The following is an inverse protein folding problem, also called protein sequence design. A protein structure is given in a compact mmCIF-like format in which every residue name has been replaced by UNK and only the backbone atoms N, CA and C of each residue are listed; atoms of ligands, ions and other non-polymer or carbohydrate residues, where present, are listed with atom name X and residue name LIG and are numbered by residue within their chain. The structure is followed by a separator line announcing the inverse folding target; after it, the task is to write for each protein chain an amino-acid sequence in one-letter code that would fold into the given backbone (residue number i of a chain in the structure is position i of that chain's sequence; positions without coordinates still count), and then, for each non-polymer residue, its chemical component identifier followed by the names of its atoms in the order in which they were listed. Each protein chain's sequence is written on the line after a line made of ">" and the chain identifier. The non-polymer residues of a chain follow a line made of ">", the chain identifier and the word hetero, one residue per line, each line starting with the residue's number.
data_IF_868678957328
#
_entry.id   IF_868678957328
#
_cell.length_a   1.000
_cell.length_b   1.000
_cell.length_c   1.000
_cell.angle_alpha   90.00
_cell.angle_beta   90.00
_cell.angle_gamma   90.00
#
_symmetry.space_group_name_H-M   'P 1'
#
loop_
_entity.id
_entity.type
_entity.pdbx_description
1 polymer ?
#
# COMPACT_ATOMS: atom_id res chain seq x y z
N UNK A 1 6.79 39.36 -77.32
CA UNK A 1 7.93 38.97 -76.29
C UNK A 1 7.00 39.04 -74.65
N UNK A 2 5.96 38.07 -74.85
CA UNK A 2 5.33 37.31 -73.15
C UNK A 2 6.12 37.38 -72.48
N UNK A 3 6.62 38.10 -71.40
CA UNK A 3 7.08 37.25 -70.12
C UNK A 3 6.27 36.59 -68.89
N UNK A 4 6.39 35.48 -68.74
CA UNK A 4 5.61 34.63 -67.87
C UNK A 4 5.87 34.91 -66.37
N UNK A 5 5.14 35.30 -65.75
CA UNK A 5 5.47 35.65 -64.06
C UNK A 5 5.37 34.27 -63.57
N UNK A 6 6.08 33.81 -62.77
CA UNK A 6 5.84 32.63 -61.95
C UNK A 6 5.52 32.84 -60.68
N UNK A 7 4.06 32.48 -59.99
CA UNK A 7 4.32 32.43 -58.54
C UNK A 7 4.15 31.25 -58.07
N UNK A 8 5.50 31.85 -56.68
CA UNK A 8 5.80 30.93 -56.03
C UNK A 8 4.61 30.48 -54.75
N UNK A 9 3.69 29.94 -54.69
CA UNK A 9 2.61 29.55 -53.51
C UNK A 9 3.86 28.89 -51.99
N UNK A 10 4.15 29.67 -51.00
CA UNK A 10 4.48 29.36 -50.09
C UNK A 10 3.39 29.02 -48.70
N UNK A 11 3.11 27.33 -48.52
CA UNK A 11 2.22 26.63 -48.22
C UNK A 11 2.61 26.57 -46.59
N UNK A 12 2.12 27.27 -45.88
CA UNK A 12 1.96 27.13 -44.09
C UNK A 12 2.30 25.91 -43.48
N UNK A 13 3.46 25.81 -43.46
CA UNK A 13 3.34 23.96 -42.18
C UNK A 13 2.87 24.40 -41.23
N UNK A 14 1.63 23.46 -40.57
CA UNK A 14 1.23 23.99 -39.93
C UNK A 14 1.79 22.90 -38.65
N UNK A 15 2.38 23.70 -37.74
CA UNK A 15 3.07 22.49 -36.80
C UNK A 15 2.11 21.78 -35.84
N UNK A 16 1.75 20.77 -36.10
CA UNK A 16 0.86 19.57 -35.06
C UNK A 16 1.82 19.96 -33.39
N UNK A 17 0.73 20.08 -32.89
CA UNK A 17 1.13 20.11 -31.19
C UNK A 17 1.75 18.60 -31.12
N UNK A 18 3.16 18.85 -30.43
CA UNK A 18 3.55 16.96 -30.01
C UNK A 18 2.12 16.83 -28.50
N UNK A 19 1.73 15.29 -29.11
CA UNK A 19 0.93 15.03 -28.18
C UNK A 19 1.50 14.42 -26.96
N UNK A 20 1.56 14.81 -25.75
CA UNK A 20 1.84 14.43 -25.16
C UNK A 20 1.62 12.99 -24.60
N UNK A 21 3.13 12.35 -24.94
CA UNK A 21 3.07 10.95 -24.53
C UNK A 21 2.73 10.73 -23.13
N UNK A 22 0.73 10.01 -23.22
CA UNK A 22 0.37 9.61 -21.82
C UNK A 22 1.40 8.83 -21.68
N UNK A 23 1.72 8.81 -20.69
CA UNK A 23 2.72 7.55 -19.75
C UNK A 23 1.76 6.77 -19.53
N UNK A 24 1.72 5.43 -20.58
CA UNK A 24 1.40 4.16 -20.82
C UNK A 24 1.90 3.29 -19.51
N UNK A 25 1.33 3.58 -18.73
CA UNK A 25 1.41 2.33 -17.46
C UNK A 25 0.49 0.89 -17.48
N UNK A 26 1.97 0.10 -17.79
CA UNK A 26 1.59 -1.46 -18.52
C UNK A 26 0.97 -2.46 -17.73
N UNK A 27 0.51 -2.29 -16.75
CA UNK A 27 0.01 -3.38 -16.16
C UNK A 27 -1.68 -3.16 -16.12
N UNK A 28 -2.71 -4.47 -16.40
CA UNK A 28 -4.23 -4.36 -16.52
C UNK A 28 -4.70 -5.00 -15.80
N UNK A 29 -4.13 -5.86 -14.60
CA UNK A 29 -4.41 -6.84 -13.59
C UNK A 29 -5.34 -6.06 -12.21
N UNK A 30 -6.33 -5.67 -12.27
CA UNK A 30 -6.41 -4.70 -10.78
C UNK A 30 -7.97 -5.77 -10.65
N UNK A 31 -7.96 -6.04 -9.48
CA UNK A 31 -9.66 -6.87 -8.89
C UNK A 31 -9.53 -5.61 -7.86
N UNK A 32 -11.02 -5.04 -7.87
CA UNK A 32 -11.17 -4.16 -6.33
C UNK A 32 -12.49 -5.20 -6.43
N UNK A 33 -12.56 -5.26 -5.07
CA UNK A 33 -13.48 -6.37 -4.46
C UNK A 33 -14.46 -5.53 -3.66
N UNK A 34 -15.75 -5.54 -3.58
CA UNK A 34 -17.29 -4.88 -3.02
C UNK A 34 -17.43 -6.18 -1.79
N UNK A 35 -16.76 -6.95 -0.55
CA UNK A 35 -17.19 -7.27 -0.06
C UNK A 35 -18.80 -7.17 0.94
N UNK A 36 -19.27 -8.05 0.61
CA UNK A 36 -20.71 -7.89 1.01
C UNK A 36 -21.62 -7.40 -0.14
N UNK A 37 -20.91 -7.02 -1.34
CA UNK A 37 -21.81 -6.58 -2.85
C UNK A 37 -22.59 -7.61 -3.40
N UNK A 38 -23.80 -7.41 -3.34
CA UNK A 38 -24.88 -8.96 -4.16
C UNK A 38 -24.48 -8.51 -6.20
N UNK A 39 -23.65 -7.55 -6.53
CA UNK A 39 -23.56 -7.33 -7.40
C UNK A 39 -22.47 -6.26 -8.10
N UNK A 40 -22.28 -5.88 -9.12
CA UNK A 40 -20.84 -5.74 -9.71
C UNK A 40 -21.22 -4.48 -9.48
N UNK A 41 -20.72 -3.03 -9.42
CA UNK A 41 -21.30 -1.77 -8.87
C UNK A 41 -19.46 -0.52 -9.41
N UNK A 42 -20.12 0.47 -9.63
CA UNK A 42 -18.94 1.43 -10.26
C UNK A 42 -18.70 2.73 -9.84
N UNK A 43 -17.92 3.12 -8.79
CA UNK A 43 -17.68 4.08 -7.67
C UNK A 43 -17.96 5.66 -8.49
N UNK A 44 -18.02 6.72 -7.89
CA UNK A 44 -18.02 7.99 -8.24
C UNK A 44 -16.74 8.55 -9.44
N UNK A 45 -15.49 7.37 -8.45
CA UNK A 45 -14.06 8.31 -9.75
C UNK A 45 -14.20 7.23 -10.96
N UNK A 46 -15.39 6.44 -11.30
CA UNK A 46 -15.40 5.51 -12.60
C UNK A 46 -14.88 4.21 -12.55
N UNK A 47 -14.52 3.59 -10.92
CA UNK A 47 -13.83 2.41 -10.82
C UNK A 47 -14.57 1.38 -11.05
N UNK A 48 -14.50 0.46 -11.30
CA UNK A 48 -15.12 -0.84 -11.44
C UNK A 48 -15.17 -1.59 -10.03
N UNK A 49 -15.87 -2.15 -9.36
CA UNK A 49 -16.21 -2.96 -7.94
C UNK A 49 -16.99 -3.84 -8.61
N UNK A 50 -15.96 -5.41 -8.42
CA UNK A 50 -16.54 -6.79 -8.22
C UNK A 50 -17.62 -7.10 -6.98
N UNK A 51 -18.31 -8.05 -6.98
CA UNK A 51 -19.11 -8.62 -5.84
C UNK A 51 -18.16 -9.78 -6.02
N UNK A 52 -18.02 -10.04 -4.59
CA UNK A 52 -17.47 -11.35 -3.73
C UNK A 52 -17.93 -12.33 -4.17
N UNK A 53 -19.16 -12.31 -4.60
CA UNK A 53 -20.30 -13.72 -4.64
C UNK A 53 -19.64 -14.66 -5.20
N UNK A 54 -18.55 -14.42 -6.50
CA UNK A 54 -17.68 -15.22 -7.36
C UNK A 54 -16.37 -15.71 -6.58
N UNK A 55 -16.23 -15.44 -6.17
CA UNK A 55 -14.68 -15.39 -5.18
C UNK A 55 -14.87 -16.33 -4.20
N UNK A 56 -15.51 -16.38 -3.51
CA UNK A 56 -15.90 -17.47 -2.38
C UNK A 56 -16.36 -18.40 -2.84
N UNK A 57 -14.49 -19.47 -3.64
CA UNK A 57 -15.04 -21.23 -3.89
C UNK A 57 -15.43 -22.09 -3.09
N UNK A 58 -15.37 -21.53 -1.78
CA UNK A 58 -15.94 -22.59 -0.96
C UNK A 58 -17.81 -22.67 -0.45
N UNK A 59 -18.11 -21.42 -0.16
CA UNK A 59 -19.85 -21.99 0.38
C UNK A 59 -20.71 -20.77 0.06
N UNK A 60 -21.71 -20.82 -0.48
CA UNK A 60 -22.72 -20.34 -0.71
C UNK A 60 -23.65 -19.69 0.53
N UNK A 61 -23.30 -18.76 1.43
CA UNK A 61 -23.77 -17.72 2.16
C UNK A 61 -23.33 -16.70 2.20
N UNK A 62 -24.08 -15.33 1.89
CA UNK A 62 -24.14 -14.15 2.11
C UNK A 62 -23.73 -13.73 3.37
N UNK A 63 -23.21 -13.12 3.83
CA UNK A 63 -22.82 -12.09 5.42
C UNK A 63 -23.67 -11.57 5.91
N UNK A 64 -23.76 -11.41 6.81
CA UNK A 64 -24.92 -9.93 7.37
C UNK A 64 -24.04 -8.80 6.77
N UNK A 65 -25.31 -7.96 6.39
CA UNK A 65 -25.33 -7.12 5.67
C UNK A 65 -24.88 -5.65 6.63
N UNK A 66 -24.39 -5.29 6.75
CA UNK A 66 -24.53 -3.91 7.62
C UNK A 66 -25.28 -2.45 6.91
N UNK A 67 -26.05 -1.51 7.90
CA UNK A 67 -26.46 -0.55 7.05
C UNK A 67 -25.34 0.48 6.76
N UNK A 68 -25.63 0.84 5.31
CA UNK A 68 -24.81 2.11 5.17
C UNK A 68 -24.39 2.92 5.77
N UNK A 69 -23.09 2.92 5.99
CA UNK A 69 -22.59 4.03 7.00
C UNK A 69 -22.60 5.42 7.06
N UNK A 70 -23.14 6.00 7.61
CA UNK A 70 -23.34 7.79 7.88
C UNK A 70 -22.60 8.48 7.17
N UNK A 71 -21.40 7.99 8.05
CA UNK A 71 -19.70 8.75 8.29
C UNK A 71 -18.72 8.21 7.57
N UNK A 72 -18.64 6.83 6.59
CA UNK A 72 -17.62 6.81 6.19
C UNK A 72 -17.07 7.80 5.46
N UNK A 73 -15.82 7.61 5.05
CA UNK A 73 -14.94 8.45 4.70
C UNK A 73 -16.01 9.53 3.68
N UNK A 74 -16.57 10.44 4.27
CA UNK A 74 -18.11 11.00 3.24
C UNK A 74 -16.81 11.16 1.70
N UNK A 75 -18.21 10.40 0.84
CA UNK A 75 -18.23 10.59 -0.98
C UNK A 75 -18.05 8.96 -1.28
N UNK A 76 -17.64 8.33 -0.79
CA UNK A 76 -17.24 6.82 -1.67
C UNK A 76 -18.27 6.38 -1.04
N UNK A 77 -18.68 4.68 -2.23
CA UNK A 77 -19.97 4.01 -2.46
C UNK A 77 -19.84 3.25 -1.27
N UNK A 78 -21.06 3.10 -1.04
CA UNK A 78 -21.68 2.21 0.61
C UNK A 78 -20.91 1.38 0.11
N UNK A 79 -19.67 0.92 0.58
CA UNK A 79 -18.92 -0.12 1.11
C UNK A 79 -20.09 -1.23 2.29
N UNK A 80 -20.57 -1.69 1.59
CA UNK A 80 -21.44 -2.58 3.21
C UNK A 80 -20.31 -3.65 3.33
N UNK A 81 -20.10 -3.26 5.00
CA UNK A 81 -18.94 -4.40 5.52
C UNK A 81 -19.54 -5.90 5.51
N UNK A 82 -19.17 -6.80 5.42
CA UNK A 82 -19.37 -8.08 5.20
C UNK A 82 -18.96 -9.08 6.27
N UNK A 83 -19.38 -9.93 6.98
CA UNK A 83 -18.72 -10.96 7.85
C UNK A 83 -18.10 -11.81 7.13
N UNK A 84 -16.97 -11.60 6.74
CA UNK A 84 -16.57 -12.62 5.78
C UNK A 84 -16.02 -13.92 7.56
N UNK A 85 -17.39 -14.83 7.10
CA UNK A 85 -17.79 -15.95 7.73
C UNK A 85 -16.90 -17.22 7.61
N UNK A 86 -15.68 -16.79 6.12
CA UNK A 86 -14.87 -17.94 5.65
C UNK A 86 -13.39 -17.92 5.68
N UNK A 87 -12.84 -17.98 6.25
CA UNK A 87 -10.99 -17.54 6.51
C UNK A 87 -9.88 -17.63 5.37
N UNK A 88 -11.05 -18.02 4.10
CA UNK A 88 -10.16 -17.50 2.81
C UNK A 88 -10.34 -17.21 1.57
N UNK A 89 -9.77 -16.47 1.29
CA UNK A 89 -10.07 -15.72 -0.38
C UNK A 89 -8.79 -15.90 -1.07
N UNK A 90 -9.24 -17.21 -2.06
CA UNK A 90 -8.10 -17.25 -2.88
C UNK A 90 -8.41 -16.29 -4.31
N UNK A 91 -7.38 -15.87 -5.03
CA UNK A 91 -7.53 -15.36 -6.23
C UNK A 91 -6.68 -15.64 -7.30
N UNK A 92 -7.54 -16.74 -8.16
CA UNK A 92 -6.34 -17.83 -9.39
C UNK A 92 -6.30 -17.23 -10.49
N UNK A 93 -6.50 -15.98 -10.70
CA UNK A 93 -6.01 -15.10 -12.18
C UNK A 93 -4.76 -13.99 -12.03
N UNK A 94 -4.16 -14.09 -11.05
CA UNK A 94 -2.83 -13.22 -10.61
C UNK A 94 -1.62 -13.71 -11.45
N UNK A 95 -1.29 -13.21 -12.28
CA UNK A 95 0.36 -13.16 -13.08
C UNK A 95 1.31 -13.02 -11.92
N UNK A 96 2.54 -14.08 -12.34
CA UNK A 96 3.27 -13.79 -11.59
C UNK A 96 4.02 -12.59 -11.64
N UNK A 97 4.24 -12.23 -10.39
CA UNK A 97 4.49 -10.84 -10.28
C UNK A 97 4.66 -10.33 -9.03
N UNK A 98 4.57 -8.94 -8.89
CA UNK A 98 4.70 -7.60 -7.80
C UNK A 98 3.18 -7.42 -7.53
N UNK A 99 2.55 -7.58 -6.64
CA UNK A 99 1.35 -6.68 -6.33
C UNK A 99 0.98 -5.81 -4.96
N UNK A 100 0.31 -4.84 -5.32
CA UNK A 100 0.04 -3.81 -3.98
C UNK A 100 -1.74 -4.71 -3.48
N UNK A 101 -1.68 -4.72 -2.38
CA UNK A 101 -2.94 -5.42 -1.88
C UNK A 101 -3.50 -4.45 -0.94
N UNK A 102 -4.68 -4.06 -1.22
CA UNK A 102 -5.11 -3.07 0.13
C UNK A 102 -6.45 -3.52 0.52
N UNK A 103 -6.95 -3.32 1.71
CA UNK A 103 -8.24 -4.06 2.42
C UNK A 103 -8.54 -2.92 3.20
N UNK A 104 -9.94 -2.72 3.31
CA UNK A 104 -10.83 -1.73 3.85
C UNK A 104 -11.42 -2.32 5.09
N UNK A 105 -11.34 -2.09 6.24
CA UNK A 105 -11.89 -2.65 7.85
C UNK A 105 -12.70 -1.83 8.76
N UNK A 106 -13.94 -2.59 8.48
CA UNK A 106 -14.99 -1.48 9.69
C UNK A 106 -15.80 -2.49 10.55
N UNK A 107 -16.13 -1.58 11.45
CA UNK A 107 -17.06 -2.79 12.82
C UNK A 107 -17.63 -1.89 13.20
N UNK A 108 -19.41 -1.34 12.55
CA UNK A 108 -19.65 0.03 12.99
C UNK A 108 -21.06 -1.32 13.76
N UNK A 109 -21.14 -2.10 14.59
CA UNK A 109 -21.97 -2.78 15.51
C UNK A 109 -23.01 -3.61 14.66
N UNK A 110 -22.70 -3.85 12.70
CA UNK A 110 -23.76 -4.45 12.22
C UNK A 110 -24.58 -5.14 13.17
N UNK A 111 -24.04 -6.24 14.02
CA UNK A 111 -24.67 -7.42 14.46
C UNK A 111 -24.82 -7.37 15.70
N UNK A 112 -25.07 -5.74 16.12
CA UNK A 112 -25.61 -5.53 17.60
C UNK A 112 -25.01 -6.01 19.02
N UNK A 113 -23.94 -6.83 18.47
CA UNK A 113 -23.22 -6.90 19.66
C UNK A 113 -22.80 -6.17 20.97
N UNK A 114 -22.06 -4.79 20.09
CA UNK A 114 -20.92 -3.84 20.27
C UNK A 114 -19.95 -4.58 20.79
N UNK A 115 -19.07 -5.60 20.10
CA UNK A 115 -17.85 -6.21 20.56
C UNK A 115 -17.28 -6.51 19.08
N UNK A 116 -16.52 -5.64 18.57
CA UNK A 116 -15.28 -5.46 17.07
C UNK A 116 -14.93 -6.62 17.22
N UNK A 117 -14.21 -7.24 16.24
CA UNK A 117 -13.81 -8.83 16.24
C UNK A 117 -12.72 -9.02 16.95
N UNK A 118 -11.95 -9.86 17.04
CA UNK A 118 -10.66 -10.32 16.75
C UNK A 118 -10.23 -11.21 15.78
N UNK A 119 -9.18 -11.31 14.92
CA UNK A 119 -8.88 -11.86 13.78
C UNK A 119 -7.13 -11.49 13.29
N UNK A 120 -6.68 -12.64 12.73
CA UNK A 120 -5.60 -12.07 11.84
C UNK A 120 -5.79 -12.28 10.36
N UNK A 121 -4.79 -11.55 9.44
CA UNK A 121 -4.88 -11.60 8.31
C UNK A 121 -3.55 -11.89 7.86
N UNK A 122 -3.59 -13.27 7.01
CA UNK A 122 -2.15 -13.69 5.80
C UNK A 122 -2.22 -13.24 4.53
N UNK A 123 -1.57 -12.81 3.79
CA UNK A 123 -1.54 -12.70 2.56
C UNK A 123 0.23 -13.45 2.11
N UNK A 124 -0.19 -14.58 1.16
CA UNK A 124 0.50 -15.26 0.82
C UNK A 124 1.02 -16.38 2.13
N UNK A 125 0.34 -16.78 2.76
CA UNK A 125 0.35 -17.78 3.87
C UNK A 125 1.42 -16.66 5.26
N UNK A 126 1.77 -15.70 4.57
CA UNK A 126 2.22 -14.73 5.69
C UNK A 126 1.71 -14.05 6.73
N UNK A 127 1.75 -13.94 7.91
CA UNK A 127 0.87 -12.42 9.12
C UNK A 127 0.90 -11.32 8.76
N UNK A 128 0.03 -10.93 8.40
CA UNK A 128 0.88 -9.14 7.97
C UNK A 128 0.10 -7.94 8.39
N UNK A 129 -1.64 -8.79 9.23
CA UNK A 129 -2.07 -7.53 10.01
C UNK A 129 -3.20 -8.36 11.32
N UNK A 130 -2.98 -8.32 12.30
CA UNK A 130 -3.97 -8.42 13.47
C UNK A 130 -4.89 -7.47 13.98
N UNK A 131 -5.85 -7.43 14.02
CA UNK A 131 -6.97 -6.43 14.19
C UNK A 131 -7.53 -7.33 16.26
N UNK A 132 -7.53 -6.56 17.11
CA UNK A 132 -7.61 -7.50 18.47
C UNK A 132 -8.88 -5.90 19.38
N UNK A 133 -9.94 -6.65 19.85
CA UNK A 133 -10.82 -6.27 20.37
C UNK A 133 -10.37 -5.68 21.49
N UNK A 134 -11.04 -4.51 22.27
CA UNK A 134 -11.68 -3.25 21.49
C UNK A 134 -10.87 -2.49 20.67
N UNK A 135 -11.08 -2.75 19.16
CA UNK A 135 -11.26 -1.37 18.10
C UNK A 135 -11.59 0.00 18.72
N UNK A 136 -10.17 0.93 18.49
CA UNK A 136 -10.41 2.12 18.30
C UNK A 136 -11.66 2.93 18.30
N UNK A 137 -12.49 4.04 18.42
CA UNK A 137 -13.77 4.38 18.19
C UNK A 137 -13.55 5.02 16.73
N UNK A 138 -12.58 5.84 16.45
CA UNK A 138 -12.47 6.17 15.34
C UNK A 138 -12.27 5.23 13.74
N UNK A 139 -11.90 3.83 14.16
CA UNK A 139 -11.39 2.81 13.24
C UNK A 139 -12.93 2.16 13.03
N UNK A 140 -13.59 1.72 14.26
CA UNK A 140 -15.37 1.34 14.28
C UNK A 140 -15.92 2.34 13.23
N UNK A 141 -15.72 3.25 13.55
CA UNK A 141 -17.02 4.33 12.66
C UNK A 141 -16.43 4.57 11.40
N UNK A 142 -15.43 4.96 10.91
CA UNK A 142 -14.49 5.01 10.04
C UNK A 142 -14.28 4.06 9.38
N UNK A 143 -13.96 3.32 9.42
CA UNK A 143 -12.52 1.97 9.38
C UNK A 143 -11.57 2.43 9.27
N UNK A 144 -10.97 1.75 8.20
CA UNK A 144 -9.66 1.63 8.52
C UNK A 144 -9.00 1.19 7.21
N UNK A 145 -8.06 1.29 6.73
CA UNK A 145 -7.53 1.25 5.20
C UNK A 145 -5.92 0.42 6.19
N UNK A 146 -5.77 -0.93 5.27
CA UNK A 146 -4.35 -1.65 5.22
C UNK A 146 -3.59 -1.70 3.97
N UNK A 147 -2.47 -1.72 3.77
CA UNK A 147 -1.91 -2.21 2.28
C UNK A 147 -0.91 -1.93 2.60
N UNK A 148 -0.09 -3.44 1.71
CA UNK A 148 1.24 -3.55 1.49
C UNK A 148 1.14 -3.96 -0.10
N UNK A 149 2.82 -4.25 -0.32
CA UNK A 149 3.38 -4.58 -1.42
C UNK A 149 3.61 -6.45 -1.33
N UNK A 150 3.39 -7.20 -1.78
CA UNK A 150 3.79 -8.83 -2.12
C UNK A 150 4.17 -9.12 -3.27
N UNK A 151 5.20 -10.03 -3.49
CA UNK A 151 5.47 -11.10 -4.46
C UNK A 151 4.04 -12.57 -4.93
N UNK A 152 3.45 -12.52 -5.85
CA UNK A 152 2.93 -13.76 -6.02
C UNK A 152 3.47 -14.71 -7.78
N UNK A 153 3.80 -15.78 -7.08
CA UNK A 153 4.74 -16.26 -7.62
C UNK A 153 4.07 -18.11 -8.07
N UNK A 154 2.99 -18.09 -8.11
CA UNK A 154 2.35 -19.55 -8.60
C UNK A 154 1.01 -19.51 -8.87
N UNK A 155 0.44 -17.93 -9.48
CA UNK A 155 -0.60 -18.14 -9.80
C UNK A 155 -1.78 -17.39 -9.62
N UNK A 156 -1.94 -17.60 -8.03
CA UNK A 156 -2.92 -17.34 -7.19
C UNK A 156 -2.61 -16.60 -6.10
N UNK A 157 -3.38 -15.35 -6.01
CA UNK A 157 -3.03 -14.20 -4.90
C UNK A 157 -4.10 -14.68 -4.07
N UNK A 158 -3.53 -15.34 -2.11
CA UNK A 158 -3.92 -15.33 -1.43
C UNK A 158 -3.92 -14.92 -0.22
N UNK A 159 -5.37 -14.62 0.39
CA UNK A 159 -5.59 -13.77 1.29
C UNK A 159 -6.80 -14.56 2.43
N UNK A 160 -6.01 -14.81 3.50
CA UNK A 160 -6.83 -15.56 4.54
C UNK A 160 -7.31 -14.62 5.80
N UNK A 161 -8.21 -14.72 6.19
CA UNK A 161 -8.14 -14.57 7.82
C UNK A 161 -8.62 -15.74 8.54
N UNK A 162 -8.10 -15.57 9.93
CA UNK A 162 -8.25 -16.12 10.90
C UNK A 162 -8.82 -15.52 11.80
N UNK A 163 -9.97 -15.97 12.36
CA UNK A 163 -10.73 -15.82 13.60
C UNK A 163 -10.24 -15.83 14.63
N UNK A 164 -10.31 -15.54 15.72
CA UNK A 164 -9.70 -15.60 16.99
C UNK A 164 -10.89 -15.51 18.05
N UNK A 165 -11.12 -16.90 18.44
CA UNK A 165 -12.04 -17.27 19.69
C UNK A 165 -13.17 -17.74 18.82
N UNK A 166 -14.38 -16.64 18.94
CA UNK A 166 -15.82 -17.04 18.59
C UNK A 166 -16.33 -15.91 17.38
N UNK A 167 -15.27 -14.96 17.19
CA UNK A 167 -15.36 -13.67 16.35
C UNK A 167 -14.91 -13.74 15.05
N UNK A 168 -16.09 -14.18 14.03
CA UNK A 168 -15.61 -13.58 12.80
C UNK A 168 -15.05 -12.48 12.39
N UNK A 169 -14.06 -12.92 11.61
CA UNK A 169 -13.50 -11.66 10.44
C UNK A 169 -13.92 -10.79 10.01
N UNK A 170 -13.93 -9.42 9.49
CA UNK A 170 -14.91 -8.35 8.85
C UNK A 170 -13.77 -7.79 7.96
N UNK A 171 -14.67 -7.43 6.87
CA UNK A 171 -13.64 -6.31 5.84
C UNK A 171 -15.14 -5.94 4.55
N UNK A 172 -14.37 -4.88 4.39
CA UNK A 172 -15.38 -4.03 3.41
C UNK A 172 -15.04 -4.03 2.06
N UNK A 173 -13.37 -4.41 1.94
CA UNK A 173 -13.14 -4.06 0.15
C UNK A 173 -12.01 -5.02 0.79
N UNK A 174 -11.27 -5.27 -0.71
CA UNK A 174 -10.06 -5.69 -0.91
C UNK A 174 -9.48 -5.89 -2.52
N UNK A 175 -8.51 -4.63 -2.40
CA UNK A 175 -8.16 -4.51 -3.67
C UNK A 175 -6.77 -5.39 -3.94
N UNK A 176 -6.69 -5.81 -5.24
CA UNK A 176 -5.78 -6.17 -5.67
C UNK A 176 -4.87 -5.50 -6.99
N UNK A 177 -3.83 -5.04 -7.50
CA UNK A 177 -3.09 -4.41 -8.21
C UNK A 177 -1.51 -4.52 -8.39
N UNK A 178 -1.69 -5.14 -9.80
CA UNK A 178 -0.50 -5.67 -10.32
C UNK A 178 -0.06 -4.50 -10.11
N UNK A 179 1.89 -4.44 -10.19
CA UNK A 179 2.52 -3.52 -10.00
C UNK A 179 3.65 -3.63 -10.89
N UNK A 180 4.80 -3.15 -10.98
CA UNK A 180 6.12 -3.07 -11.61
C UNK A 180 6.72 -3.85 -10.53
N UNK A 181 7.30 -4.73 -10.93
CA UNK A 181 8.24 -6.16 -10.26
C UNK A 181 9.24 -5.10 -9.51
N UNK A 182 10.25 -4.28 -10.54
CA UNK A 182 11.05 -3.58 -9.78
C UNK A 182 10.81 -2.12 -8.87
N UNK A 183 9.60 -2.01 -8.47
CA UNK A 183 9.38 -1.26 -7.49
C UNK A 183 9.58 -1.24 -6.44
N UNK A 184 9.99 -0.35 -5.20
CA UNK A 184 10.36 0.03 -4.32
C UNK A 184 11.73 -1.18 -3.67
N UNK A 185 12.72 -1.03 -4.94
CA UNK A 185 13.80 -1.28 -5.29
C UNK A 185 14.20 -3.01 -4.44
N UNK A 186 12.68 -3.53 -5.20
CA UNK A 186 13.17 -5.04 -4.85
C UNK A 186 13.98 -6.06 -5.64
N UNK A 187 15.23 -5.59 -6.29
CA UNK A 187 16.36 -5.76 -6.96
C UNK A 187 16.76 -5.92 -5.54
N UNK A 188 16.91 -5.14 -4.58
CA UNK A 188 18.17 -5.04 -3.28
C UNK A 188 17.42 -5.38 -1.92
N UNK A 189 16.15 -5.11 -2.01
CA UNK A 189 15.30 -6.05 -1.09
C UNK A 189 14.69 -7.33 -1.29
N UNK A 190 14.69 -8.17 -2.28
CA UNK A 190 14.27 -9.34 -2.72
C UNK A 190 12.65 -9.15 -3.03
N UNK A 191 12.19 -10.43 -3.22
CA UNK A 191 11.20 -11.07 -3.46
C UNK A 191 10.58 -11.98 -2.49
N UNK A 192 10.95 -11.70 -1.38
CA UNK A 192 10.95 -13.00 0.04
C UNK A 192 10.50 -12.16 0.85
N UNK A 193 10.07 -10.37 1.01
CA UNK A 193 9.84 -9.75 1.49
C UNK A 193 8.57 -9.14 1.29
N UNK A 194 7.44 -9.17 2.29
CA UNK A 194 6.01 -8.39 2.35
C UNK A 194 6.54 -6.57 2.52
N UNK A 195 5.89 -5.83 2.45
CA UNK A 195 6.33 -4.69 2.71
C UNK A 195 4.80 -3.78 2.81
N UNK A 196 4.67 -4.01 4.21
CA UNK A 196 3.33 -3.88 5.49
C UNK A 196 3.92 -2.07 5.31
N UNK A 197 2.52 -1.57 5.08
CA UNK A 197 2.34 0.16 5.36
C UNK A 197 2.14 0.80 6.95
N UNK A 198 3.37 1.06 7.24
CA UNK A 198 3.36 1.67 8.59
C UNK A 198 3.44 3.13 8.62
N UNK A 199 2.96 3.56 7.47
CA UNK A 199 2.72 5.05 6.85
C UNK A 199 3.33 5.68 5.73
N UNK A 200 2.52 6.10 4.78
CA UNK A 200 2.75 6.78 3.87
C UNK A 200 2.45 8.25 3.81
N UNK A 201 2.99 9.55 4.05
CA UNK A 201 3.05 10.95 4.08
C UNK A 201 2.59 11.43 3.49
N UNK A 202 1.99 12.76 2.29
CA UNK A 202 2.15 13.75 1.53
C UNK A 202 2.29 14.89 2.46
N UNK A 203 3.64 15.36 2.15
CA UNK A 203 3.87 16.86 3.39
C UNK A 203 3.01 17.84 2.69
N UNK A 204 2.27 18.80 3.83
CA UNK A 204 1.74 19.94 2.99
C UNK A 204 0.95 19.92 2.32
N UNK A 205 -0.09 18.89 2.16
CA UNK A 205 -1.31 18.08 1.94
C UNK A 205 -2.32 17.67 2.95
N UNK A 206 -3.49 18.22 2.55
CA UNK A 206 -4.95 17.22 3.66
C UNK A 206 -4.60 15.36 2.88
N UNK A 207 -5.27 14.90 3.43
CA UNK A 207 -5.07 13.63 2.84
C UNK A 207 -5.89 13.60 1.52
N UNK A 208 -5.26 12.14 0.54
CA UNK A 208 -5.62 12.16 -0.82
C UNK A 208 -5.42 11.11 -1.51
N UNK A 209 -6.42 10.42 -2.53
CA UNK A 209 -6.00 9.35 -3.22
C UNK A 209 -7.52 8.63 -3.21
N UNK A 210 -7.56 7.29 -3.64
CA UNK A 210 -8.52 6.21 -3.51
C UNK A 210 -9.16 6.41 -2.39
N UNK A 211 -10.20 6.61 -1.83
CA UNK A 211 -10.89 6.97 -0.39
C UNK A 211 -10.96 8.22 -0.23
N UNK A 212 -10.50 9.40 -0.99
CA UNK A 212 -10.37 10.40 -0.22
C UNK A 212 -10.37 11.49 -1.29
N UNK A 213 -9.76 11.55 -2.39
CA UNK A 213 -10.02 12.20 -3.89
C UNK A 213 -9.81 11.68 -5.38
N UNK A 214 -10.30 12.55 -5.81
CA UNK A 214 -10.11 12.03 -7.16
C UNK A 214 -8.95 11.94 -8.31
N UNK A 215 -7.75 12.36 -7.04
CA UNK A 215 -5.73 12.36 -7.61
C UNK A 215 -5.22 10.98 -8.34
N UNK A 216 -4.81 10.75 -9.26
CA UNK A 216 -4.63 9.42 -9.89
C UNK A 216 -3.39 9.02 -9.64
N UNK A 217 -3.05 7.84 -8.71
CA UNK A 217 -1.95 7.34 -8.61
C UNK A 217 -1.99 5.84 -9.57
N UNK A 218 -0.83 5.75 -10.25
CA UNK A 218 -1.22 4.41 -11.28
C UNK A 218 -1.19 2.96 -10.46
N UNK A 219 -0.85 3.19 -9.01
CA UNK A 219 -0.74 2.17 -8.01
C UNK A 219 -1.74 1.97 -7.13
N UNK A 220 -2.71 3.31 -7.31
CA UNK A 220 -3.98 3.37 -6.56
C UNK A 220 -3.65 3.28 -5.04
N UNK A 221 -2.22 3.83 -4.24
CA UNK A 221 -1.84 4.72 -3.47
C UNK A 221 -3.07 5.55 -2.78
N UNK A 222 -2.59 5.70 -1.49
CA UNK A 222 -3.46 6.81 -0.54
C UNK A 222 -2.30 7.22 -0.11
N UNK A 223 -2.54 8.71 0.50
CA UNK A 223 -1.77 9.65 0.97
C UNK A 223 -1.73 10.12 2.12
N UNK A 224 -1.82 9.79 3.62
CA UNK A 224 -1.78 10.78 4.77
C UNK A 224 -1.30 11.73 5.04
N UNK A 225 -1.95 13.25 5.97
CA UNK A 225 -1.42 13.99 5.96
C UNK A 225 -0.30 13.81 6.85
N UNK A 226 0.78 14.56 6.66
CA UNK A 226 2.20 13.97 7.66
C UNK A 226 1.57 14.86 8.90
N UNK A 227 0.56 15.52 9.47
CA UNK A 227 0.74 16.78 10.65
C UNK A 227 0.89 15.84 11.69
N UNK A 228 0.07 14.57 12.12
CA UNK A 228 -0.13 13.65 13.01
C UNK A 228 1.71 13.51 13.65
N UNK A 229 2.32 13.04 12.17
CA UNK A 229 3.36 12.25 12.77
C UNK A 229 4.45 13.61 13.09
N UNK A 230 4.21 14.82 12.93
CA UNK A 230 5.27 15.98 13.25
C UNK A 230 5.63 16.16 14.75
N UNK A 231 6.80 16.18 14.82
CA UNK A 231 6.77 16.46 16.08
C UNK A 231 6.67 17.99 16.71
N UNK A 232 5.92 18.65 17.87
CA UNK A 232 4.82 19.54 17.77
C UNK A 232 5.97 20.82 18.26
N UNK A 233 7.29 21.21 18.12
CA UNK A 233 8.36 21.74 18.38
C UNK A 233 8.46 22.44 16.79
N UNK A 234 7.89 21.89 16.06
CA UNK A 234 8.54 22.94 14.90
C UNK A 234 7.38 23.49 14.11
N UNK A 235 8.36 25.30 13.61
CA UNK A 235 7.48 26.00 13.28
C UNK A 235 7.03 25.81 11.76
N UNK A 236 6.01 24.90 11.41
CA UNK A 236 6.35 24.38 9.74
C UNK A 236 5.67 25.70 8.99
N UNK A 237 6.58 25.29 7.72
CA UNK A 237 6.07 26.56 7.08
C UNK A 237 5.46 25.17 5.71
N UNK A 238 4.18 25.58 5.17
CA UNK A 238 3.74 24.80 4.00
C UNK A 238 4.44 24.94 2.26
N UNK A 239 4.39 24.68 1.46
CA UNK A 239 5.05 25.15 0.77
C UNK A 239 3.82 24.25 -0.55
N UNK A 240 3.51 25.21 -1.68
CA UNK A 240 2.28 24.78 -2.22
C UNK A 240 3.11 25.76 -4.03
N UNK A 241 2.71 24.50 -4.82
CA UNK A 241 3.01 24.87 -6.10
C UNK A 241 1.70 24.35 -7.40
N UNK A 242 1.40 24.81 -8.07
CA UNK A 242 0.54 24.69 -9.20
C UNK A 242 0.91 24.33 -10.67
N UNK A 243 2.73 24.48 -10.44
CA UNK A 243 3.85 24.22 -11.81
C UNK A 243 4.09 22.70 -12.02
N UNK A 244 3.66 22.37 -12.99
CA UNK A 244 3.93 20.87 -13.28
C UNK A 244 5.77 20.47 -12.74
N UNK A 245 6.04 19.23 -12.10
CA UNK A 245 7.11 18.40 -11.36
C UNK A 245 7.05 17.79 -12.64
N UNK A 246 8.88 17.82 -12.89
CA UNK A 246 9.21 16.88 -13.68
C UNK A 246 9.54 15.61 -13.58
N UNK A 247 10.10 14.81 -14.17
CA UNK A 247 10.54 13.25 -13.46
C UNK A 247 9.38 12.58 -12.24
N UNK A 248 8.15 13.09 -12.33
CA UNK A 248 6.98 12.38 -11.73
C UNK A 248 6.44 11.34 -12.46
N UNK A 249 5.64 10.20 -12.65
CA UNK A 249 4.78 9.17 -13.28
C UNK A 249 6.28 8.32 -13.82
N UNK A 250 7.39 8.30 -13.21
CA UNK A 250 8.43 7.13 -13.97
C UNK A 250 8.88 5.81 -13.68
N UNK A 251 8.70 5.54 -13.83
CA UNK A 251 8.98 3.78 -13.64
C UNK A 251 10.24 3.55 -12.68
N UNK A 252 10.69 2.98 -11.88
CA UNK A 252 9.22 1.26 -11.43
C UNK A 252 8.56 1.71 -10.88
N UNK A 253 8.52 3.22 -10.12
CA UNK A 253 7.41 3.28 -8.72
C UNK A 253 6.11 4.10 -8.97
N UNK A 254 6.01 4.74 -10.29
CA UNK A 254 4.94 5.61 -10.69
C UNK A 254 4.43 6.97 -9.70
N UNK A 255 5.12 7.12 -8.96
CA UNK A 255 5.05 8.52 -8.00
C UNK A 255 4.38 9.77 -8.75
N UNK A 256 3.05 9.94 -8.13
CA UNK A 256 2.31 11.03 -8.51
C UNK A 256 2.89 12.39 -8.53
N UNK A 257 2.68 13.39 -9.59
CA UNK A 257 2.81 14.83 -9.46
C UNK A 257 2.25 15.38 -8.30
N UNK A 258 1.27 14.98 -8.16
CA UNK A 258 0.56 15.69 -6.74
C UNK A 258 1.60 15.63 -5.77
N UNK A 259 2.33 14.69 -5.27
CA UNK A 259 2.65 14.22 -3.80
C UNK A 259 4.36 15.51 -3.92
N UNK A 260 4.82 15.68 -5.07
CA UNK A 260 5.43 16.72 -5.13
C UNK A 260 4.93 18.09 -5.68
N UNK A 261 3.87 18.74 -5.46
CA UNK A 261 3.42 19.84 -5.36
C UNK A 261 3.30 20.65 -4.40
N UNK A 262 3.25 19.70 -3.48
CA UNK A 262 3.32 20.50 -2.01
C UNK A 262 4.66 20.03 -1.21
N UNK A 263 5.21 20.78 -0.26
CA UNK A 263 5.83 20.24 0.68
C UNK A 263 5.85 21.33 2.02
N UNK A 264 6.72 20.32 3.12
CA UNK A 264 6.95 21.23 4.43
C UNK A 264 8.03 21.70 4.28
N UNK A 265 8.66 22.73 5.28
CA UNK A 265 9.58 23.12 5.32
C UNK A 265 9.58 23.58 6.94
N UNK A 266 10.72 24.55 7.66
CA UNK A 266 10.93 25.35 8.30
C UNK A 266 11.00 26.64 8.69
N UNK A 267 10.46 27.78 9.31
CA UNK A 267 10.46 28.67 9.38
C UNK A 267 11.96 29.07 10.19
N UNK A 268 12.99 29.66 9.61
CA UNK A 268 14.21 30.04 10.44
C UNK A 268 14.90 28.58 9.94
N UNK A 269 15.75 28.68 11.53
CA UNK A 269 17.01 27.25 10.62
C UNK A 269 16.81 26.20 11.78
N UNK A 270 15.14 25.90 12.02
CA UNK A 270 15.01 24.68 12.97
C UNK A 270 14.56 23.55 11.84
N UNK A 271 15.13 21.73 11.97
CA UNK A 271 14.77 20.97 11.87
C UNK A 271 13.29 20.36 11.78
N UNK A 272 13.01 19.45 10.74
CA UNK A 272 12.20 18.74 10.21
C UNK A 272 12.19 17.93 11.14
N UNK A 273 11.26 17.40 11.85
CA UNK A 273 11.10 15.99 12.43
C UNK A 273 9.77 15.24 12.64
N UNK A 274 10.20 13.71 12.79
CA UNK A 274 8.70 13.16 12.36
C UNK A 274 8.97 11.75 13.87
N UNK A 275 8.28 11.42 13.89
CA UNK A 275 7.78 10.54 15.12
C UNK A 275 6.77 9.52 14.89
N UNK A 276 7.54 8.20 13.96
CA UNK A 276 6.61 7.09 13.52
C UNK A 276 6.46 6.32 14.49
N UNK A 277 5.59 5.47 15.03
CA UNK A 277 4.91 4.41 15.78
C UNK A 277 5.49 3.16 15.05
N UNK A 278 5.96 2.53 15.20
CA UNK A 278 6.45 1.17 14.75
C UNK A 278 6.46 -0.20 15.74
N UNK A 279 7.19 -1.45 15.46
CA UNK A 279 7.02 -2.57 16.10
C UNK A 279 8.24 -2.55 16.22
N UNK A 280 8.88 -3.45 17.60
CA UNK A 280 10.05 -3.61 17.51
C UNK A 280 10.78 -4.80 16.83
N UNK A 281 11.94 -5.15 16.80
CA UNK A 281 11.88 -6.59 15.69
C UNK A 281 12.14 -6.70 14.41
N UNK A 282 11.81 -5.43 13.91
CA UNK A 282 11.44 -5.64 12.58
C UNK A 282 12.05 -4.56 11.61
N UNK A 283 12.86 -5.02 10.64
CA UNK A 283 13.38 -4.11 9.67
C UNK A 283 12.49 -2.68 9.24
N UNK A 284 12.94 -1.69 8.85
CA UNK A 284 12.02 -0.73 7.82
C UNK A 284 12.65 -0.19 7.01
N UNK A 285 12.01 -0.35 6.29
CA UNK A 285 12.03 0.71 4.89
C UNK A 285 11.76 2.24 5.05
N UNK A 286 11.95 2.83 5.16
CA UNK A 286 11.71 4.66 4.92
C UNK A 286 12.46 4.93 3.69
N UNK A 287 11.19 5.66 2.98
CA UNK A 287 11.28 6.01 0.95
C UNK A 287 11.00 7.72 1.38
N UNK A 288 11.81 8.56 1.38
CA UNK A 288 11.87 10.28 1.30
C UNK A 288 11.94 10.77 -0.31
N UNK A 289 10.89 11.74 -0.47
CA UNK A 289 10.57 12.47 -1.41
C UNK A 289 11.06 13.83 -1.32
N UNK A 290 11.56 14.40 -1.97
CA UNK A 290 11.72 15.86 -2.32
C UNK A 290 11.27 16.06 -3.86
N UNK A 291 10.96 17.64 -3.55
CA UNK A 291 11.26 18.78 -4.48
C UNK A 291 11.38 19.85 -4.11
N UNK A 292 12.31 20.83 -5.17
CA UNK A 292 12.68 21.87 -5.10
C UNK A 292 11.62 22.66 -5.54
N UNK A 293 10.40 22.94 -4.94
CA UNK A 293 9.45 24.13 -5.46
C UNK A 293 9.60 25.45 -4.71
N UNK A 294 10.41 25.30 -4.21
CA UNK A 294 10.85 27.31 -3.46
C UNK A 294 11.78 27.95 -4.39
N UNK A 295 10.49 29.17 -4.93
CA UNK A 295 11.27 30.02 -6.64
C UNK A 295 13.34 30.64 -5.66
N UNK A 296 12.85 30.93 -4.26
CA UNK A 296 14.30 31.40 -3.77
C UNK A 296 15.22 30.64 -4.05
N UNK A 297 15.28 29.09 -3.64
CA UNK A 297 16.01 28.30 -3.73
C UNK A 297 16.72 27.89 -5.34
N UNK A 298 17.10 28.57 -5.78
CA UNK A 298 17.55 28.49 -7.75
C UNK A 298 19.11 28.12 -8.33
N UNK A 299 19.99 27.28 -7.07
CA UNK A 299 21.16 26.91 -7.30
C UNK A 299 21.73 26.01 -6.19
N UNK A 300 22.16 25.64 -6.82
CA UNK A 300 23.34 24.22 -6.01
C UNK A 300 23.88 24.71 -4.69
N UNK A 301 24.04 24.42 -3.32
CA UNK A 301 24.55 24.71 -2.01
C UNK A 301 23.49 26.12 -1.81
N UNK A 302 22.10 26.13 -2.12
CA UNK A 302 21.16 27.45 -1.04
C UNK A 302 20.71 26.53 -0.51
N UNK A 303 20.07 25.12 -0.33
CA UNK A 303 19.50 24.31 0.34
C UNK A 303 20.37 22.72 0.87
N UNK A 304 20.89 22.61 1.83
CA UNK A 304 21.45 21.43 2.29
C UNK A 304 21.23 20.78 3.68
N UNK A 305 20.93 20.12 3.63
CA UNK A 305 20.32 19.15 5.05
C UNK A 305 20.59 18.10 4.86
N UNK A 306 20.85 17.52 6.24
CA UNK A 306 20.95 15.96 7.07
C UNK A 306 19.64 15.33 7.11
N UNK A 307 19.59 14.17 6.75
CA UNK A 307 18.97 13.33 7.17
C UNK A 307 19.90 12.48 8.43
N UNK A 308 18.63 12.55 9.60
CA UNK A 308 19.33 11.92 10.83
C UNK A 308 18.59 11.04 11.08
N UNK A 309 18.44 9.96 11.32
CA UNK A 309 17.70 8.34 11.52
C UNK A 309 18.05 7.41 12.50
N UNK A 310 16.92 7.83 13.93
CA UNK A 310 17.24 7.44 15.27
C UNK A 310 18.49 8.10 15.51
N UNK A 311 18.83 9.31 15.51
CA UNK A 311 19.82 9.37 15.94
C UNK A 311 21.48 10.00 15.17
N UNK A 312 21.13 9.00 14.13
CA UNK A 312 22.40 8.42 13.50
C UNK A 312 22.16 9.12 11.65
N UNK A 313 23.49 10.56 11.48
CA UNK A 313 23.28 11.34 10.43
C UNK A 313 23.74 9.48 9.43
N UNK A 314 22.35 9.43 7.94
CA UNK A 314 22.33 8.54 7.33
C UNK A 314 23.29 9.23 5.90
N UNK A 315 22.57 10.54 5.78
CA UNK A 315 22.97 11.03 4.35
C UNK A 315 23.01 12.21 4.38
N UNK A 316 23.53 13.18 3.46
CA UNK A 316 23.51 14.73 2.97
C UNK A 316 22.43 14.91 2.03
N UNK A 317 21.62 15.98 1.93
CA UNK A 317 20.58 16.23 0.28
C UNK A 317 20.75 17.34 0.21
N UNK A 318 20.86 18.03 -1.19
CA UNK A 318 20.84 18.82 -1.47
C UNK A 318 19.65 18.65 -2.94
N UNK A 319 18.53 19.16 -3.40
CA UNK A 319 17.58 18.52 -4.32
C UNK A 319 17.67 18.90 -5.20
N UNK A 320 18.34 20.48 -4.99
CA UNK A 320 18.46 21.68 -6.39
C UNK A 320 19.70 21.34 -7.43
N UNK A 321 20.72 20.06 -6.14
CA UNK A 321 22.19 19.90 -7.00
C UNK A 321 21.82 18.88 -7.88
N UNK A 322 20.66 17.49 -7.15
CA UNK A 322 20.60 16.28 -7.34
C UNK A 322 19.50 16.57 -9.19
N UNK A 323 19.01 17.31 -9.05
CA UNK A 323 17.52 17.30 -9.75
C UNK A 323 17.09 18.85 -10.05
N UNK A 324 17.97 19.75 -10.04
CA UNK A 324 16.98 20.84 -10.31
C UNK A 324 15.43 21.36 -9.59
N UNK A 325 15.24 22.41 -9.73
CA UNK A 325 13.79 23.24 -9.49
C UNK A 325 12.15 22.73 -10.13
N UNK A 326 11.94 22.23 -9.37
CA UNK A 326 10.46 21.71 -10.18
C UNK A 326 10.69 20.50 -10.80
N UNK A 327 11.87 19.82 -9.80
CA UNK A 327 11.60 18.15 -10.32
C UNK A 327 11.83 17.30 -8.76
N UNK A 328 11.26 16.05 -9.29
CA UNK A 328 11.26 15.63 -8.35
C UNK A 328 12.26 14.45 -7.85
N UNK A 329 13.31 14.36 -6.72
CA UNK A 329 13.64 13.05 -6.08
C UNK A 329 13.24 12.42 -5.25
N UNK A 330 14.15 11.30 -5.34
CA UNK A 330 13.65 10.41 -3.89
C UNK A 330 15.33 9.58 -3.82
N UNK A 331 14.85 9.11 -2.22
CA UNK A 331 15.75 8.12 -1.81
C UNK A 331 15.58 7.56 -0.81
N UNK A 332 15.78 6.06 -0.28
CA UNK A 332 15.54 5.21 0.63
C UNK A 332 16.83 4.92 1.31
N UNK A 333 16.05 4.47 2.69
CA UNK A 333 16.78 3.82 3.42
C UNK A 333 16.15 2.71 4.31
N UNK A 334 16.98 1.40 4.55
CA UNK A 334 16.55 0.67 5.49
C UNK A 334 17.45 0.50 6.87
N UNK A 335 16.25 0.81 7.52
CA UNK A 335 16.99 0.64 9.23
C UNK A 335 16.17 -0.97 9.28
N UNK A 336 17.67 -1.31 9.91
CA UNK A 336 17.98 -3.20 10.11
C UNK A 336 17.69 -3.36 11.78
N UNK A 337 16.56 -4.08 12.19
CA UNK A 337 16.72 -4.65 13.43
C UNK A 337 16.42 -3.75 14.47
N UNK A 338 15.72 -2.95 14.25
CA UNK A 338 14.87 -1.83 15.04
C UNK A 338 14.15 -2.52 16.71
N UNK A 339 15.03 -2.22 18.06
CA UNK A 339 15.25 -2.44 19.30
C UNK A 339 13.72 -1.84 19.65
N UNK A 340 13.35 -0.46 19.06
CA UNK A 340 12.41 0.29 19.91
C UNK A 340 11.21 0.40 19.23
N UNK A 341 10.09 0.62 19.37
CA UNK A 341 8.88 1.45 18.90
C UNK A 341 8.41 2.40 18.32
N UNK A 342 9.54 3.22 18.81
CA UNK A 342 9.53 4.75 17.99
C UNK A 342 10.84 4.92 17.49
N UNK A 343 10.13 5.32 15.72
CA UNK A 343 11.20 5.70 14.56
C UNK A 343 11.62 6.87 14.63
N UNK A 344 12.84 7.73 15.12
CA UNK A 344 13.01 9.33 14.74
C UNK A 344 13.24 9.12 13.41
N UNK A 345 12.89 9.73 12.64
CA UNK A 345 13.38 10.77 10.97
C UNK A 345 13.39 12.39 11.96
N UNK A 346 14.69 13.08 10.99
CA UNK A 346 15.14 14.19 11.54
C UNK A 346 16.08 15.03 10.36
N UNK A 347 15.32 15.89 9.36
CA UNK A 347 15.99 16.41 8.58
C UNK A 347 16.84 17.87 9.04
N UNK A 348 17.82 17.53 9.27
CA UNK A 348 18.94 19.05 9.70
C UNK A 348 19.25 19.54 9.38
N UNK A 349 19.41 21.05 9.07
CA UNK A 349 19.74 22.44 8.05
C UNK A 349 20.97 21.93 8.54
N UNK A 350 21.99 22.20 7.25
CA UNK A 350 23.29 22.53 7.27
C UNK A 350 23.28 24.15 6.40
N UNK A 351 22.39 24.66 5.40
CA UNK A 351 22.80 25.69 4.67
C UNK A 351 20.99 25.92 4.31
N UNK A 352 20.19 26.60 4.81
CA UNK A 352 18.72 26.96 4.81
C UNK A 352 18.27 26.09 5.22
N UNK A 353 16.74 26.15 5.45
CA UNK A 353 15.75 25.42 5.90
C UNK A 353 15.49 24.09 5.49
N UNK A 354 15.66 22.72 6.01
CA UNK A 354 15.35 21.86 5.12
C UNK A 354 14.10 22.19 3.84
N UNK A 355 13.72 20.80 3.10
CA UNK A 355 12.34 20.25 2.55
C UNK A 355 12.00 18.91 2.49
N UNK A 356 10.95 18.81 2.18
CA UNK A 356 9.88 17.21 2.44
C UNK A 356 8.68 16.93 1.78
N UNK A 357 8.81 16.58 0.64
CA UNK A 357 7.35 16.26 0.18
C UNK A 357 6.26 15.06 0.52
N UNK A 358 7.25 14.32 0.73
CA UNK A 358 6.03 12.78 1.04
C UNK A 358 7.34 12.11 1.80
N UNK A 359 6.80 11.12 3.05
CA UNK A 359 7.68 9.87 3.61
C UNK A 359 7.05 8.83 3.32
N UNK A 360 7.56 7.82 3.27
CA UNK A 360 6.98 6.48 3.54
C UNK A 360 7.58 6.27 4.57
N UNK A 361 6.96 4.83 4.98
CA UNK A 361 7.47 3.62 5.87
C UNK A 361 6.57 2.55 5.98
N UNK A 362 7.72 1.73 5.40
CA UNK A 362 7.22 0.07 5.27
C UNK A 362 8.00 -0.69 6.17
N UNK A 363 7.38 -1.80 6.97
CA UNK A 363 8.00 -2.79 7.84
C UNK A 363 8.09 -3.85 6.65
N UNK A 364 9.40 -4.48 6.76
CA UNK A 364 9.86 -5.65 5.80
C UNK A 364 9.52 -6.93 6.85
N UNK A 365 8.80 -7.44 6.53
CA UNK A 365 8.22 -8.95 6.48
C UNK A 365 8.58 -9.73 6.04
N UNK A 366 9.54 -10.92 6.30
CA UNK A 366 9.54 -11.96 5.81
C UNK A 366 8.91 -12.79 5.45
N UNK A 367 8.86 -13.57 4.14
CA UNK A 367 7.51 -14.10 4.11
C UNK A 367 7.60 -15.64 4.24
N UNK A 368 6.33 -16.20 4.76
CA UNK A 368 6.55 -17.59 5.12
C UNK A 368 6.65 -18.65 4.66
N UNK A 369 7.25 -19.86 4.64
CA UNK A 369 7.34 -20.78 3.80
C UNK A 369 5.69 -21.49 3.64
N UNK A 370 5.64 -21.44 2.15
CA UNK A 370 4.61 -22.37 2.14
C UNK A 370 4.65 -23.98 1.82
N UNK A 371 3.68 -24.77 2.08
CA UNK A 371 3.73 -26.03 2.23
C UNK A 371 3.72 -26.49 0.64
N UNK A 372 4.67 -27.70 0.71
CA UNK A 372 5.11 -28.05 -0.73
C UNK A 372 3.27 -28.65 -1.33
N UNK A 373 3.79 -27.78 -3.06
CA UNK A 373 2.62 -27.98 -3.59
C UNK A 373 1.60 -29.48 -3.75
N UNK A 374 2.50 -30.43 -3.43
CA UNK A 374 1.82 -31.65 -3.91
C UNK A 374 0.87 -32.19 -2.57
N UNK A 375 1.49 -31.54 -0.92
CA UNK A 375 1.06 -31.78 -0.11
C UNK A 375 -0.24 -31.08 -0.01
N UNK A 376 -0.63 -29.78 -0.19
CA UNK A 376 -1.32 -28.78 -0.58
C UNK A 376 -2.76 -29.50 -1.30
N UNK A 377 -2.15 -30.26 -2.44
CA UNK A 377 -3.21 -30.87 -3.33
C UNK A 377 -4.05 -31.96 -2.27
N UNK A 378 -3.04 -33.25 -1.89
CA UNK A 378 -3.28 -34.05 -0.96
C UNK A 378 -4.23 -33.71 0.34
N UNK A 379 -3.83 -32.30 1.24
CA UNK A 379 -4.76 -31.88 2.17
C UNK A 379 -6.01 -31.59 1.51
N UNK A 380 -6.10 -30.77 0.63
CA UNK A 380 -7.30 -30.34 0.16
C UNK A 380 -8.11 -31.83 -0.20
N UNK A 381 -7.30 -32.56 -1.12
CA UNK A 381 -8.31 -33.41 -1.26
C UNK A 381 -9.00 -34.35 -0.24
N UNK A 382 -8.25 -34.62 1.14
CA UNK A 382 -8.47 -34.87 2.52
C UNK A 382 -10.13 -33.97 3.11
N UNK A 383 -9.54 -33.14 2.92
CA UNK A 383 -10.74 -31.85 3.50
C UNK A 383 -12.22 -32.28 3.03
N UNK A 384 -12.07 -32.48 1.43
CA UNK A 384 -12.89 -32.89 0.76
C UNK A 384 -13.59 -34.20 1.22
N UNK A 385 -12.84 -35.18 0.89
CA UNK A 385 -13.59 -36.58 1.38
C UNK A 385 -13.92 -36.62 2.54
N UNK A 386 -13.24 -35.53 3.70
CA UNK A 386 -13.51 -36.01 4.81
C UNK A 386 -15.47 -35.25 5.32
N UNK A 387 -15.30 -34.25 4.29
CA UNK A 387 -16.01 -33.30 4.43
C UNK A 387 -16.04 -32.32 5.82
N UNK A 388 -14.63 -32.00 5.99
CA UNK A 388 -14.58 -30.84 7.49
C UNK A 388 -15.25 -29.46 7.11
N UNK A 389 -16.10 -29.48 8.28
CA UNK A 389 -16.65 -27.68 8.10
C UNK A 389 -15.52 -26.44 7.60
N UNK A 390 -15.64 -25.76 7.52
CA UNK A 390 -14.88 -24.57 7.10
C UNK A 390 -14.66 -23.85 8.57
N UNK A 391 -15.29 -24.19 9.63
CA UNK A 391 -15.35 -23.63 10.81
C UNK A 391 -13.90 -24.51 11.81
N UNK A 392 -13.78 -25.64 11.27
CA UNK A 392 -12.48 -26.28 12.12
C UNK A 392 -11.24 -26.06 11.75
N UNK A 393 -10.85 -24.78 11.18
CA UNK A 393 -9.78 -24.29 10.81
C UNK A 393 -8.82 -24.89 9.73
N UNK A 394 -9.47 -25.78 8.82
CA UNK A 394 -8.72 -26.16 7.39
C UNK A 394 -9.00 -25.27 6.47
N UNK A 395 -8.30 -23.90 6.91
CA UNK A 395 -8.42 -23.25 5.33
C UNK A 395 -7.05 -22.64 5.15
N UNK A 396 -6.70 -22.31 3.99
CA UNK A 396 -5.03 -21.90 3.63
C UNK A 396 -4.24 -23.10 3.24
N UNK A 397 -2.85 -22.51 3.44
CA UNK A 397 -1.92 -23.48 3.46
C UNK A 397 -2.31 -24.07 4.59
N UNK A 398 -2.00 -25.63 4.48
CA UNK A 398 -1.88 -26.54 5.57
C UNK A 398 -1.08 -26.42 6.64
N UNK A 399 0.23 -25.93 6.17
CA UNK A 399 1.41 -25.62 7.67
C UNK A 399 1.49 -23.60 7.49
N UNK A 400 1.12 -22.83 6.92
CA UNK A 400 1.04 -21.53 6.78
C UNK A 400 -0.12 -20.69 7.26
N UNK A 401 0.11 -19.52 7.88
CA UNK A 401 1.37 -19.09 8.62
C UNK A 401 2.53 -19.80 9.56
N UNK A 402 3.49 -19.55 9.99
CA UNK A 402 4.43 -20.52 10.46
C UNK A 402 4.38 -20.15 12.24
N UNK A 403 3.61 -18.87 12.96
CA UNK A 403 3.65 -18.73 13.95
C UNK A 403 3.11 -19.85 14.75
N UNK A 404 1.67 -20.30 14.51
CA UNK A 404 1.04 -21.43 14.86
C UNK A 404 0.76 -22.40 13.98
N UNK A 405 -0.13 -23.63 14.29
CA UNK A 405 -0.61 -25.19 13.59
C UNK A 405 -1.91 -24.13 12.94
N UNK A 406 -1.60 -23.99 11.70
CA UNK A 406 -2.77 -23.12 10.72
C UNK A 406 -3.74 -24.11 10.54
N UNK A 407 -3.96 -25.65 10.68
CA UNK A 407 -4.95 -26.97 10.18
C UNK A 407 -4.53 -27.49 11.87
N UNK A 408 -6.13 -27.04 12.32
CA UNK A 408 -6.07 -28.11 13.25
C UNK A 408 -5.29 -29.47 12.99
N UNK A 409 -4.78 -30.08 14.03
CA UNK A 409 -4.75 -31.41 14.25
C UNK A 409 -3.64 -31.77 13.39
N UNK A 410 -3.06 -30.66 12.30
CA UNK A 410 -1.70 -30.78 11.39
C UNK A 410 -0.23 -30.47 11.88
N UNK A 411 0.46 -31.49 11.95
CA UNK A 411 1.98 -30.93 11.95
C UNK A 411 3.24 -30.94 10.95
N UNK A 412 3.69 -30.17 10.91
CA UNK A 412 4.30 -29.45 9.67
C UNK A 412 5.42 -29.49 10.11
N UNK A 413 6.67 -29.03 9.45
CA UNK A 413 8.38 -29.30 9.57
C UNK A 413 8.81 -28.87 8.10
N UNK A 414 9.84 -27.95 8.39
CA UNK A 414 11.09 -27.51 6.95
C UNK A 414 11.18 -28.63 6.55
N UNK A 415 11.29 -28.77 5.19
CA UNK A 415 12.16 -29.84 4.26
C UNK A 415 13.74 -29.35 4.66
N UNK A 416 14.10 -30.48 4.08
CA UNK A 416 15.75 -30.73 4.46
C UNK A 416 16.35 -29.52 3.95
N UNK A 417 16.32 -28.71 2.61
CA UNK A 417 16.40 -27.66 2.21
C UNK A 417 16.23 -26.29 2.82
N UNK A 418 15.04 -26.35 3.95
CA UNK A 418 14.55 -25.15 4.37
C UNK A 418 13.60 -24.27 3.33
N UNK A 419 13.30 -24.89 2.54
CA UNK A 419 12.47 -24.26 1.07
C UNK A 419 11.29 -24.40 1.35
N UNK A 420 10.66 -25.00 1.45
CA UNK A 420 9.17 -25.52 2.15
C UNK A 420 8.87 -25.87 2.99
N UNK A 421 7.88 -26.16 3.74
CA UNK A 421 6.92 -26.69 5.30
C UNK A 421 5.82 -28.51 3.99
N UNK A 422 7.09 -29.46 5.13
CA UNK A 422 5.99 -30.43 4.65
C UNK A 422 4.88 -30.82 6.32
N UNK A 423 4.22 -31.57 5.62
CA UNK A 423 3.33 -32.22 6.80
C UNK A 423 3.55 -33.38 7.11
N UNK A 424 3.84 -33.43 8.65
CA UNK A 424 4.44 -34.77 8.74
C UNK A 424 3.67 -36.01 9.93
N UNK A 425 2.40 -35.25 10.31
CA UNK A 425 1.95 -35.75 11.30
C UNK A 425 0.18 -35.16 11.01
N UNK A 426 -0.95 -36.00 10.89
CA UNK A 426 -2.35 -35.59 10.96
C UNK A 426 -2.90 -36.28 12.17
#
# INVERSE_FOLDING_TARGET
>A
MLAFAVFFFILPILFSPLSSSEVQYPFNVSYNIDCGGSTNSVDQFNRTWLSDRNYNRWFHRPGFRASPLPSAPREDHPILPSLVREEELLYSQSPNGRYYVRTFTVYDNYDGKSHSPSFDLSVEGTLVFSWRSPWPEEVSQHGAYSDLFVYVNDGEADVCFYSIATDPPVIGSLEIIQIDAYSYDSATIGTDQILVNYGRLTCGSDQWGPGFSNDTDFFGRSWQSDEEFRAKNSNIKRLLTSKSIANTNKLPNYFPMRLYQSAVTVTGNGALEYELQVDAKLDYLLWFHFAEIDASVNAAGKRVFEVVINGNNVTRIDVYQRVGGFAADNWHYVVKNLSNTLLTVKLVPVVGAPILSGLENYALIPADLSTVPDQVIAMRALKESLRIPARMGWNGDPCAPTNWDAWEGVTCHPNKKETALVVSQM
#
